data_IF_885876891536
#
_entry.id   IF_885876891536
#
_cell.length_a   1.000
_cell.length_b   1.000
_cell.length_c   1.000
_cell.angle_alpha   90.00
_cell.angle_beta   90.00
_cell.angle_gamma   90.00
#
_symmetry.space_group_name_H-M   'P 1'
#
loop_
_entity.id
_entity.type
_entity.pdbx_description
1 polymer ?
#
# COMPACT_ATOMS: atom_id res chain seq x y z
N UNK A 1 -34.65 -38.98 4.03
CA UNK A 1 -33.92 -38.03 2.78
C UNK A 1 -34.57 -36.41 3.07
N UNK A 2 -36.06 -36.01 2.98
CA UNK A 2 -36.12 -34.82 3.06
C UNK A 2 -35.86 -33.88 4.49
N UNK A 3 -35.86 -34.56 5.62
CA UNK A 3 -35.68 -33.80 6.85
C UNK A 3 -34.37 -33.42 6.76
N UNK A 4 -33.18 -34.54 6.49
CA UNK A 4 -31.53 -34.36 6.37
C UNK A 4 -31.12 -33.29 5.32
N UNK A 5 -32.15 -33.13 4.21
CA UNK A 5 -31.66 -32.64 3.11
C UNK A 5 -32.02 -30.83 3.68
N UNK A 6 -33.31 -30.52 4.91
CA UNK A 6 -33.14 -29.24 5.25
C UNK A 6 -32.58 -29.31 6.32
N UNK A 7 -31.91 -29.94 7.16
CA UNK A 7 -31.53 -29.49 8.24
C UNK A 7 -29.56 -29.50 7.60
N UNK A 8 -28.87 -29.58 6.49
CA UNK A 8 -28.08 -29.41 6.34
C UNK A 8 -28.28 -27.89 5.43
N UNK A 9 -29.59 -27.90 4.40
CA UNK A 9 -29.62 -26.39 4.25
C UNK A 9 -29.68 -24.86 5.43
N UNK A 10 -30.18 -25.83 6.29
CA UNK A 10 -29.77 -24.63 8.10
C UNK A 10 -28.63 -24.93 8.32
N UNK A 11 -27.60 -25.87 8.52
CA UNK A 11 -26.42 -25.63 8.78
C UNK A 11 -25.38 -25.04 7.87
N UNK A 12 -25.67 -24.86 6.25
CA UNK A 12 -25.14 -24.06 5.76
C UNK A 12 -25.27 -22.81 5.80
N UNK A 13 -26.66 -22.06 5.70
CA UNK A 13 -26.60 -20.64 6.14
C UNK A 13 -25.82 -20.47 7.33
N UNK A 14 -25.88 -20.82 8.34
CA UNK A 14 -25.54 -20.78 9.74
C UNK A 14 -23.83 -20.68 9.00
N UNK A 15 -23.46 -21.28 8.74
CA UNK A 15 -22.06 -21.52 8.37
C UNK A 15 -21.47 -20.62 7.58
N UNK A 16 -22.34 -20.33 6.61
CA UNK A 16 -22.03 -19.07 5.61
C UNK A 16 -22.55 -17.78 6.34
N UNK A 17 -22.99 -17.79 7.15
CA UNK A 17 -23.24 -16.24 7.64
C UNK A 17 -21.84 -16.07 8.66
N UNK A 18 -21.64 -17.17 9.33
CA UNK A 18 -20.40 -17.02 10.48
C UNK A 18 -19.36 -16.62 9.18
N UNK A 19 -19.02 -17.25 7.90
CA UNK A 19 -17.61 -16.53 7.19
C UNK A 19 -18.05 -15.65 6.79
N UNK A 20 -19.17 -14.98 6.24
CA UNK A 20 -19.71 -13.51 6.04
C UNK A 20 -19.23 -12.26 6.80
N UNK A 21 -19.53 -12.86 7.77
CA UNK A 21 -19.29 -11.72 9.26
C UNK A 21 -17.73 -11.74 9.41
N UNK A 22 -17.33 -12.85 9.44
CA UNK A 22 -15.61 -12.73 9.30
C UNK A 22 -15.13 -11.84 8.42
N UNK A 23 -15.87 -12.05 7.37
CA UNK A 23 -15.30 -11.17 6.07
C UNK A 23 -15.46 -10.59 5.58
N UNK A 24 -16.39 -9.98 6.34
CA UNK A 24 -17.02 -8.17 6.52
C UNK A 24 -16.19 -7.35 7.84
N UNK A 25 -16.03 -8.36 8.82
CA UNK A 25 -15.48 -7.89 10.20
C UNK A 25 -14.01 -7.53 10.05
N UNK A 26 -13.37 -8.61 9.69
CA UNK A 26 -11.57 -8.62 9.55
C UNK A 26 -11.26 -7.45 8.51
N UNK A 27 -9.70 -6.89 9.12
CA UNK A 27 -8.65 -6.62 7.97
C UNK A 27 -8.17 -7.54 7.31
N UNK A 28 -7.64 -7.64 6.02
CA UNK A 28 -7.20 -8.32 5.37
C UNK A 28 -5.97 -8.04 5.11
N UNK A 29 -4.47 -8.42 5.01
CA UNK A 29 -3.38 -8.09 4.48
C UNK A 29 -3.83 -7.98 2.81
N UNK A 30 -3.26 -6.48 2.44
CA UNK A 30 -3.13 -6.54 1.25
C UNK A 30 -1.75 -5.78 0.62
N UNK A 31 -1.10 -6.06 -0.35
CA UNK A 31 0.90 -5.67 -1.24
C UNK A 31 -0.18 -4.40 -2.19
N UNK A 32 0.82 -3.54 -1.87
CA UNK A 32 1.53 -2.68 -3.17
C UNK A 32 2.54 -3.14 -3.47
N UNK A 33 2.70 -3.36 -4.52
CA UNK A 33 3.47 -4.06 -5.35
C UNK A 33 4.23 -3.37 -6.43
N UNK A 34 5.34 -2.91 -6.92
CA UNK A 34 6.17 -1.83 -7.66
C UNK A 34 7.33 -2.41 -7.95
N UNK A 35 7.65 -3.15 -9.10
CA UNK A 35 8.98 -4.24 -9.49
C UNK A 35 8.96 -4.66 -8.25
N UNK A 36 10.14 -5.51 -7.47
CA UNK A 36 10.33 -6.12 -6.41
C UNK A 36 10.32 -5.47 -5.52
N UNK A 37 9.66 -4.28 -5.15
CA UNK A 37 9.49 -4.04 -3.84
C UNK A 37 7.85 -3.75 -3.38
N UNK A 38 7.66 -3.94 -2.08
CA UNK A 38 6.29 -4.49 -1.84
C UNK A 38 6.09 -3.53 0.07
N UNK A 39 4.67 -3.07 -0.27
CA UNK A 39 4.48 -2.25 0.75
C UNK A 39 3.13 -3.04 1.10
N UNK A 40 2.89 -3.39 2.81
CA UNK A 40 1.61 -3.98 3.02
C UNK A 40 0.53 -3.34 3.84
N UNK A 41 -0.48 -3.55 3.73
CA UNK A 41 -1.40 -2.61 4.17
C UNK A 41 -2.67 -3.69 4.62
N UNK A 42 -3.37 -3.28 5.73
CA UNK A 42 -4.35 -3.96 6.14
C UNK A 42 -5.60 -3.16 5.94
N UNK A 43 -6.68 -3.52 5.59
CA UNK A 43 -8.10 -3.24 4.87
C UNK A 43 -9.42 -4.21 4.83
N UNK A 44 -10.46 -3.80 5.64
CA UNK A 44 -11.68 -5.10 4.73
C UNK A 44 -11.79 -4.87 3.20
N UNK A 45 -12.58 -5.98 3.10
CA UNK A 45 -12.65 -5.87 1.51
C UNK A 45 -13.54 -5.13 0.97
N UNK A 46 -14.40 -4.69 1.56
CA UNK A 46 -15.55 -3.85 0.84
C UNK A 46 -15.14 -2.42 1.17
N UNK A 47 -14.90 -1.88 1.92
CA UNK A 47 -14.32 -0.64 2.36
C UNK A 47 -13.05 -0.09 1.81
N UNK A 48 -12.65 0.60 1.78
CA UNK A 48 -11.81 2.19 0.74
C UNK A 48 -10.56 1.79 1.66
N UNK A 49 -9.73 1.60 1.83
CA UNK A 49 -8.61 1.25 2.44
C UNK A 49 -8.74 2.81 3.38
N UNK A 50 -7.73 2.52 4.44
CA UNK A 50 -7.60 3.97 5.55
C UNK A 50 -6.16 4.69 4.49
N UNK A 51 -6.84 5.67 4.34
CA UNK A 51 -5.71 6.57 4.12
C UNK A 51 -4.16 7.06 4.57
N UNK A 52 -4.30 6.60 5.97
CA UNK A 52 -2.91 6.43 6.43
C UNK A 52 -2.34 4.94 6.45
N UNK A 53 -2.75 3.63 6.37
CA UNK A 53 -2.53 2.56 6.37
C UNK A 53 -1.93 2.26 4.47
N UNK A 54 -2.87 2.89 3.51
CA UNK A 54 -2.21 2.68 2.10
C UNK A 54 -1.08 3.74 2.03
N UNK A 55 -0.95 4.87 2.74
CA UNK A 55 0.43 5.78 2.17
C UNK A 55 1.32 5.43 3.06
N UNK A 56 1.16 4.80 4.81
CA UNK A 56 2.45 3.90 4.68
C UNK A 56 2.96 2.87 3.70
N UNK A 57 2.16 1.78 3.15
CA UNK A 57 2.65 1.19 1.92
C UNK A 57 3.19 1.72 0.81
N UNK A 58 2.52 3.02 0.33
CA UNK A 58 3.03 3.66 -0.95
C UNK A 58 5.01 3.82 -0.34
N UNK A 59 5.05 4.68 1.32
CA UNK A 59 6.04 4.89 1.96
C UNK A 59 7.04 3.67 2.01
N UNK A 60 6.58 2.86 2.26
CA UNK A 60 7.53 1.33 2.39
C UNK A 60 8.26 1.14 0.87
N UNK A 61 7.39 0.72 0.02
CA UNK A 61 7.53 0.66 -1.17
C UNK A 61 8.29 2.13 -2.56
N UNK A 62 8.15 3.49 -1.97
CA UNK A 62 9.09 4.20 -2.17
C UNK A 62 10.96 4.29 -1.88
N UNK A 63 10.60 3.85 -0.39
CA UNK A 63 12.11 3.53 0.30
C UNK A 63 12.99 2.46 -0.17
N UNK A 64 12.43 1.57 -0.19
CA UNK A 64 12.47 0.21 -1.46
C UNK A 64 13.07 0.49 -2.69
N UNK A 65 12.50 1.43 -3.75
CA UNK A 65 12.74 1.55 -4.95
C UNK A 65 14.05 2.54 -4.80
N UNK A 66 13.91 3.56 -3.50
CA UNK A 66 15.39 4.15 -3.34
C UNK A 66 16.23 3.74 -3.49
N UNK A 67 16.47 2.40 -2.27
CA UNK A 67 17.59 1.86 -2.41
C UNK A 67 18.00 0.87 -3.33
N UNK A 68 17.28 0.64 -4.41
CA UNK A 68 17.46 -0.28 -5.27
C UNK A 68 18.26 0.31 -6.44
N UNK A 69 17.65 1.86 -6.68
CA UNK A 69 18.05 3.12 -7.41
C UNK A 69 19.53 3.42 -6.62
N UNK A 70 19.71 3.33 -5.69
CA UNK A 70 21.16 3.99 -5.42
C UNK A 70 22.60 3.39 -5.31
N UNK A 71 21.67 1.72 -5.30
CA UNK A 71 22.74 0.78 -5.56
C UNK A 71 23.24 0.61 -6.80
N UNK A 72 22.04 0.11 -7.37
CA UNK A 72 22.11 0.00 -9.32
C UNK A 72 22.40 1.05 -10.15
N UNK A 73 21.68 2.57 -9.39
CA UNK A 73 21.69 3.65 -10.75
C UNK A 73 20.73 3.25 -12.24
N UNK A 74 19.95 1.99 -11.75
CA UNK A 74 19.07 1.51 -12.89
C UNK A 74 17.96 2.65 -13.43
N UNK A 75 17.81 2.42 -14.06
CA UNK A 75 16.78 3.58 -14.96
C UNK A 75 15.68 3.15 -14.62
N UNK A 76 15.11 1.34 -15.08
CA UNK A 76 13.67 1.11 -14.58
C UNK A 76 13.55 1.75 -13.03
N UNK A 77 14.27 1.56 -12.10
CA UNK A 77 13.97 1.88 -10.48
C UNK A 77 13.75 3.78 -10.77
N UNK A 78 14.22 4.38 -11.81
CA UNK A 78 14.07 5.81 -11.78
C UNK A 78 12.82 6.52 -11.86
N UNK A 79 12.45 5.68 -13.05
CA UNK A 79 11.56 6.34 -13.61
C UNK A 79 10.19 5.91 -12.70
N UNK A 80 9.94 4.33 -11.93
CA UNK A 80 8.97 4.06 -11.36
C UNK A 80 8.90 5.24 -9.50
N UNK A 81 10.02 5.39 -9.47
CA UNK A 81 10.41 6.33 -7.93
C UNK A 81 9.48 7.96 -8.95
N UNK A 82 9.75 8.51 -9.72
CA UNK A 82 9.98 9.87 -10.37
C UNK A 82 7.96 9.36 -10.06
N UNK A 83 7.62 8.40 -11.11
CA UNK A 83 6.13 7.88 -10.90
C UNK A 83 5.30 8.19 -9.55
N UNK A 84 5.80 7.36 -8.76
CA UNK A 84 5.21 7.44 -7.62
C UNK A 84 5.31 8.37 -6.83
N UNK A 85 6.48 9.30 -6.95
CA UNK A 85 6.88 10.53 -6.65
C UNK A 85 5.42 11.85 -6.63
N UNK A 86 5.44 11.69 -8.40
CA UNK A 86 4.51 12.51 -9.03
C UNK A 86 3.40 12.16 -8.37
N UNK A 87 3.07 11.02 -8.42
CA UNK A 87 1.44 10.50 -7.79
C UNK A 87 1.09 10.79 -6.52
N UNK A 88 1.78 10.49 -5.43
CA UNK A 88 1.42 10.83 -4.37
C UNK A 88 1.87 12.24 -3.47
N UNK A 89 2.50 12.53 -4.33
CA UNK A 89 3.57 14.02 -3.99
C UNK A 89 3.52 14.00 -2.36
N UNK A 90 4.64 13.55 -1.51
CA UNK A 90 4.28 13.47 0.22
C UNK A 90 4.53 15.06 0.38
N UNK A 91 3.25 15.38 1.30
CA UNK A 91 3.11 16.50 1.98
C UNK A 91 4.37 16.98 2.60
N UNK A 92 5.28 16.52 2.82
CA UNK A 92 6.52 16.93 3.37
C UNK A 92 7.76 16.78 2.58
N UNK A 93 7.38 17.09 1.39
CA UNK A 93 8.43 16.78 0.25
C UNK A 93 9.76 18.79 0.73
N UNK A 94 10.52 18.52 1.18
CA UNK A 94 11.32 19.18 1.28
C UNK A 94 11.56 20.83 0.31
N UNK A 95 11.40 21.79 0.47
CA UNK A 95 11.19 23.05 -0.82
C UNK A 95 11.71 23.14 -1.47
N UNK A 96 13.33 22.68 -1.43
CA UNK A 96 14.65 22.77 -2.81
C UNK A 96 14.19 21.43 -3.98
N UNK A 97 13.13 20.76 -3.35
CA UNK A 97 12.95 19.40 -4.25
C UNK A 97 11.69 20.00 -4.88
N UNK A 98 10.42 20.31 -3.96
CA UNK A 98 9.41 20.79 -4.52
C UNK A 98 8.80 21.48 -5.36
N UNK A 99 10.20 22.71 -5.04
CA UNK A 99 10.39 24.17 -6.20
C UNK A 99 11.59 23.82 -7.13
N UNK A 100 11.91 22.49 -7.47
CA UNK A 100 12.60 22.45 -8.19
C UNK A 100 12.12 22.58 -9.90
N UNK A 101 12.95 23.33 -10.67
CA UNK A 101 12.48 23.32 -12.08
C UNK A 101 12.47 21.98 -13.18
N UNK A 102 13.71 21.01 -12.14
CA UNK A 102 13.30 20.15 -12.84
C UNK A 102 13.61 18.88 -11.59
N UNK A 103 12.60 17.93 -11.28
CA UNK A 103 12.42 17.28 -10.29
C UNK A 103 13.77 16.11 -10.93
N UNK A 104 14.88 15.77 -9.61
CA UNK A 104 15.55 14.48 -9.95
C UNK A 104 15.76 13.65 -8.72
N UNK A 105 15.77 12.40 -9.77
CA UNK A 105 15.61 11.41 -8.12
C UNK A 105 16.65 11.12 -7.90
N UNK A 106 18.07 11.35 -7.98
CA UNK A 106 18.64 11.48 -6.76
C UNK A 106 18.87 12.24 -5.62
N UNK A 107 18.25 13.02 -5.69
CA UNK A 107 17.33 14.46 -5.24
C UNK A 107 16.61 13.53 -4.07
N UNK A 108 15.46 13.24 -4.62
CA UNK A 108 13.94 12.15 -3.72
C UNK A 108 14.74 11.23 -2.74
N UNK A 109 15.93 10.08 -3.51
CA UNK A 109 16.49 9.05 -3.07
C UNK A 109 17.24 9.90 -1.69
N UNK A 110 18.53 10.43 -2.09
CA UNK A 110 18.69 11.50 -1.10
C UNK A 110 18.21 11.83 0.23
N UNK A 111 17.00 12.33 0.12
CA UNK A 111 16.51 13.31 1.24
C UNK A 111 15.07 11.88 1.51
N UNK A 112 15.43 10.67 1.47
CA UNK A 112 13.84 10.07 1.07
C UNK A 112 13.29 9.35 2.73
N UNK A 113 13.97 10.16 3.99
CA UNK A 113 13.61 9.71 4.77
C UNK A 113 12.65 10.78 5.02
N UNK A 114 12.73 11.96 4.13
CA UNK A 114 12.02 12.97 4.84
C UNK A 114 11.27 13.19 3.95
N UNK A 115 10.66 12.28 2.41
CA UNK A 115 9.68 12.20 1.43
C UNK A 115 9.26 11.26 2.04
N UNK A 116 9.85 10.00 2.00
CA UNK A 116 8.75 8.85 2.50
C UNK A 116 8.71 8.49 3.84
N UNK A 117 8.39 9.59 4.61
CA UNK A 117 7.67 9.41 6.19
C UNK A 117 6.63 8.69 5.93
N UNK A 118 6.38 7.39 7.42
CA UNK A 118 5.19 7.36 7.71
C UNK A 118 4.22 7.94 8.36
N UNK A 119 2.97 8.25 8.08
CA UNK A 119 1.99 8.96 9.19
C UNK A 119 1.34 7.62 10.07
N UNK A 120 1.33 7.99 11.43
CA UNK A 120 0.63 7.34 12.45
C UNK A 120 -0.56 8.29 12.41
N UNK A 121 -1.80 7.38 12.72
CA UNK A 121 -2.95 8.29 13.35
C UNK A 121 -2.74 8.49 14.56
N UNK A 122 -3.09 10.16 14.90
CA UNK A 122 -2.79 10.67 15.57
C UNK A 122 -4.19 10.23 16.87
#
# INVERSE_FOLDING_TARGET
MKALKITLTILFFLVFGIVMLFIFTNDFERKIKILDCEGVYYSKVLKKPDFYYLNNAVVDVGNCLCEKYMTKKDTVYEKEILKLFLTHRPIMTPDHIANAKVIKVDSICKYRSDIFIKMYDM
#
